data_IF_855704298086
#
_entry.id   IF_855704298086
#
_cell.length_a   1.000
_cell.length_b   1.000
_cell.length_c   1.000
_cell.angle_alpha   90.00
_cell.angle_beta   90.00
_cell.angle_gamma   90.00
#
_symmetry.space_group_name_H-M   'P 1'
#
loop_
_entity.id
_entity.type
_entity.pdbx_description
1 polymer ?
#
# COMPACT_ATOMS: atom_id res chain seq x y z
N UNK A 1 -19.83 17.64 17.77
CA UNK A 1 -18.08 17.90 17.54
C UNK A 1 -18.05 17.41 18.33
N UNK A 2 -16.58 17.04 18.05
CA UNK A 2 -15.68 16.17 18.56
C UNK A 2 -14.58 16.98 19.31
N UNK A 3 -15.39 17.11 20.68
CA UNK A 3 -14.33 18.00 21.95
C UNK A 3 -13.75 16.95 22.82
N UNK A 4 -12.07 17.10 23.02
CA UNK A 4 -11.19 16.41 23.99
C UNK A 4 -10.54 17.33 23.68
N UNK A 5 -10.30 18.46 25.13
CA UNK A 5 -9.30 18.86 25.78
C UNK A 5 -9.26 20.09 25.18
N UNK A 6 -9.98 20.74 24.54
CA UNK A 6 -10.32 22.60 24.82
C UNK A 6 -9.34 23.09 23.07
N UNK A 7 -9.09 22.03 22.11
CA UNK A 7 -8.19 22.37 21.70
C UNK A 7 -9.28 22.08 20.23
N UNK A 8 -9.93 23.03 19.40
CA UNK A 8 -10.85 22.97 17.84
C UNK A 8 -9.58 21.66 17.36
N UNK A 9 -10.00 20.55 17.04
CA UNK A 9 -9.38 19.34 15.85
C UNK A 9 -9.59 20.01 14.53
N UNK A 10 -8.28 19.88 14.17
CA UNK A 10 -8.39 20.01 12.74
C UNK A 10 -9.30 18.99 11.86
N UNK A 11 -10.34 19.64 10.77
CA UNK A 11 -10.91 19.19 10.12
C UNK A 11 -10.51 17.58 9.74
N UNK A 12 -11.74 16.28 9.51
CA UNK A 12 -10.81 15.25 9.41
C UNK A 12 -10.29 15.60 7.74
N UNK A 13 -9.22 14.72 7.40
CA UNK A 13 -8.99 14.87 5.98
C UNK A 13 -9.96 14.69 5.40
N UNK A 14 -9.75 15.40 4.09
CA UNK A 14 -10.80 14.99 2.90
C UNK A 14 -9.93 13.85 1.67
N UNK A 15 -11.11 13.02 1.75
CA UNK A 15 -10.63 11.53 0.95
C UNK A 15 -9.76 11.97 -0.71
N UNK A 16 -8.60 11.02 -0.15
CA UNK A 16 -7.92 11.00 -1.54
C UNK A 16 -7.89 10.01 -2.11
N UNK A 17 -8.45 10.56 -3.41
CA UNK A 17 -8.52 9.54 -4.48
C UNK A 17 -7.46 8.82 -5.23
N UNK A 18 -6.58 9.40 -4.95
CA UNK A 18 -5.06 8.64 -5.56
C UNK A 18 -4.17 7.48 -4.43
N UNK A 19 -4.50 7.94 -2.55
CA UNK A 19 -4.37 7.24 -1.41
C UNK A 19 -5.27 5.62 -2.38
N UNK A 20 -6.27 6.10 -2.24
CA UNK A 20 -7.42 5.00 -2.37
C UNK A 20 -6.99 3.76 -3.95
N UNK A 21 -6.52 4.81 -4.76
CA UNK A 21 -6.28 3.89 -6.12
C UNK A 21 -4.74 3.47 -5.71
N UNK A 22 -3.62 3.69 -4.84
CA UNK A 22 -2.61 3.19 -4.75
C UNK A 22 -2.83 2.25 -3.97
N UNK A 23 -3.95 2.14 -2.87
CA UNK A 23 -3.99 1.41 -2.00
C UNK A 23 -4.99 -0.43 -2.84
N UNK A 24 -5.62 0.27 -3.74
CA UNK A 24 -6.50 -0.71 -4.50
C UNK A 24 -5.28 -1.44 -5.98
N UNK A 25 -4.54 -1.05 -6.02
CA UNK A 25 -3.09 -1.66 -6.81
C UNK A 25 -2.44 -2.88 -6.38
N UNK A 26 -2.06 -1.90 -4.89
CA UNK A 26 -1.22 -3.12 -4.37
C UNK A 26 -2.26 -3.84 -3.24
N UNK A 27 -3.55 -4.28 -3.65
CA UNK A 27 -4.25 -5.23 -3.31
C UNK A 27 -3.93 -6.18 -4.77
N UNK A 28 -4.50 -5.54 -5.90
CA UNK A 28 -4.16 -6.46 -6.90
C UNK A 28 -2.81 -6.97 -7.42
N UNK A 29 -1.66 -6.26 -7.05
CA UNK A 29 -0.59 -6.99 -7.12
C UNK A 29 0.09 -7.87 -5.81
N UNK A 30 -0.26 -7.44 -4.93
CA UNK A 30 0.18 -8.68 -4.24
C UNK A 30 -0.53 -9.95 -3.76
N UNK A 31 -1.42 -9.82 -5.08
CA UNK A 31 -1.87 -11.50 -5.40
C UNK A 31 -1.01 -12.70 -6.32
N UNK A 32 0.01 -11.74 -6.47
CA UNK A 32 0.96 -12.18 -7.21
C UNK A 32 2.16 -12.57 -6.77
N UNK A 33 1.95 -12.36 -5.03
CA UNK A 33 3.33 -12.47 -4.02
C UNK A 33 3.91 -14.11 -4.16
N UNK A 34 4.66 -14.40 -3.96
CA UNK A 34 5.15 -15.76 -3.88
C UNK A 34 5.76 -16.05 -2.28
N UNK A 35 5.11 -17.04 -1.58
CA UNK A 35 5.48 -17.97 -0.67
C UNK A 35 6.49 -19.34 -0.85
N UNK A 36 7.52 -18.91 0.31
CA UNK A 36 8.48 -20.17 0.60
C UNK A 36 8.10 -20.49 1.79
N UNK A 37 8.35 -22.15 1.62
CA UNK A 37 7.91 -22.39 3.08
C UNK A 37 7.09 -21.85 3.86
N UNK A 38 5.62 -21.07 3.61
CA UNK A 38 5.10 -20.52 4.12
C UNK A 38 5.28 -18.92 4.52
N UNK A 39 6.28 -18.42 3.94
CA UNK A 39 6.85 -17.24 4.55
C UNK A 39 6.96 -16.51 3.32
N UNK A 40 5.58 -15.28 3.49
CA UNK A 40 6.00 -14.29 2.58
C UNK A 40 6.85 -13.75 1.78
N UNK A 41 7.41 -13.65 0.67
CA UNK A 41 8.50 -12.73 -0.25
C UNK A 41 7.92 -11.61 -0.72
N UNK A 42 9.18 -10.62 -0.32
CA UNK A 42 8.39 -9.28 -1.13
C UNK A 42 8.32 -9.30 -2.48
N UNK A 43 7.51 -8.19 -2.54
CA UNK A 43 7.00 -7.98 -4.05
C UNK A 43 8.13 -7.68 -4.92
N UNK A 44 8.01 -8.03 -6.22
CA UNK A 44 9.81 -7.56 -7.00
C UNK A 44 9.03 -6.25 -7.75
N UNK A 45 9.74 -6.06 -8.86
CA UNK A 45 9.36 -4.86 -9.59
C UNK A 45 8.34 -5.36 -10.95
N UNK A 46 8.81 -6.59 -11.07
CA UNK A 46 8.07 -7.23 -11.76
C UNK A 46 7.05 -7.45 -12.47
N UNK A 47 6.32 -7.49 -11.08
CA UNK A 47 4.98 -7.47 -10.34
C UNK A 47 4.24 -6.22 -10.97
N UNK A 48 5.09 -5.13 -10.37
CA UNK A 48 4.53 -3.77 -10.63
C UNK A 48 4.35 -3.54 -11.75
N UNK A 49 5.54 -4.07 -12.51
CA UNK A 49 5.24 -3.67 -14.33
C UNK A 49 4.21 -4.31 -15.25
N UNK A 50 4.12 -5.99 -14.79
CA UNK A 50 2.98 -6.52 -15.25
C UNK A 50 1.80 -5.71 -14.82
N UNK A 51 1.75 -4.92 -13.80
CA UNK A 51 0.26 -4.50 -13.48
C UNK A 51 0.30 -2.79 -14.55
N UNK A 52 1.37 -1.98 -14.64
CA UNK A 52 1.41 -1.22 -15.25
C UNK A 52 1.46 -1.51 -16.51
N UNK A 53 1.06 -2.94 -17.18
CA UNK A 53 0.64 -3.26 -18.73
C UNK A 53 -0.64 -2.77 -18.88
N UNK A 54 -1.47 -3.05 -17.69
CA UNK A 54 -2.89 -3.28 -17.80
C UNK A 54 -3.64 -1.66 -17.66
N UNK A 55 -2.55 -1.01 -16.59
CA UNK A 55 -3.14 0.35 -16.11
C UNK A 55 -2.28 2.07 -16.21
N UNK A 56 -3.26 2.45 -16.09
CA UNK A 56 -2.32 3.89 -16.03
C UNK A 56 -1.81 4.81 -14.17
N UNK A 57 -1.01 4.91 -13.85
CA UNK A 57 -0.70 5.31 -12.45
C UNK A 57 -1.57 6.50 -12.28
N UNK A 58 -1.86 6.72 -11.21
CA UNK A 58 -2.73 7.86 -10.44
C UNK A 58 -1.75 8.99 -10.04
N UNK A 59 -0.26 9.30 -10.10
CA UNK A 59 0.62 9.91 -9.76
C UNK A 59 1.78 9.57 -10.66
N UNK A 60 3.12 10.22 -10.13
CA UNK A 60 3.99 10.00 -10.89
C UNK A 60 4.86 8.89 -10.66
N UNK A 61 5.67 7.99 -11.55
CA UNK A 61 5.89 6.56 -12.02
C UNK A 61 6.21 6.30 -9.96
N UNK A 62 7.64 6.90 -9.99
CA UNK A 62 8.96 6.57 -9.49
C UNK A 62 7.56 6.92 -7.59
N UNK A 63 6.95 7.87 -7.55
CA UNK A 63 5.71 7.97 -6.23
C UNK A 63 4.82 6.70 -6.25
N UNK A 64 4.66 5.75 -6.96
CA UNK A 64 3.66 5.25 -7.31
C UNK A 64 4.31 3.82 -6.99
N UNK A 65 5.44 3.51 -7.67
CA UNK A 65 6.53 2.25 -7.04
C UNK A 65 6.80 2.47 -5.78
N UNK A 66 7.39 3.22 -4.74
CA UNK A 66 7.84 4.01 -3.36
C UNK A 66 6.39 3.53 -2.75
N UNK A 67 5.21 3.77 -3.04
CA UNK A 67 4.42 3.63 -2.46
C UNK A 67 3.94 2.06 -2.12
N UNK A 68 4.07 1.45 -3.26
CA UNK A 68 3.65 -0.40 -3.50
C UNK A 68 4.68 -0.75 -2.72
N UNK A 69 5.82 -0.40 -2.63
CA UNK A 69 7.00 -0.93 -1.64
C UNK A 69 6.75 -0.47 -0.50
N UNK A 70 6.15 0.59 0.01
CA UNK A 70 5.90 0.84 1.34
C UNK A 70 4.79 0.14 2.35
N UNK A 71 3.96 -0.21 1.08
CA UNK A 71 2.34 -0.87 1.67
C UNK A 71 2.98 -2.83 2.08
N UNK A 72 3.88 -3.22 0.97
CA UNK A 72 4.52 -3.82 0.56
C UNK A 72 6.00 -4.33 2.22
N UNK A 73 5.92 -3.64 3.02
CA UNK A 73 6.97 -3.30 3.61
C UNK A 73 5.95 -3.45 5.00
N UNK A 74 4.97 -3.20 4.75
CA UNK A 74 4.23 -2.87 6.38
C UNK A 74 3.39 -4.13 6.00
N UNK A 75 2.83 -4.53 4.88
CA UNK A 75 2.44 -6.47 5.36
C UNK A 75 3.40 -7.09 5.73
N UNK A 76 4.73 -7.17 5.27
CA UNK A 76 5.64 -7.88 5.71
C UNK A 76 6.38 -7.71 7.20
N UNK A 77 6.31 -6.75 7.49
CA UNK A 77 6.38 -6.70 9.08
C UNK A 77 5.26 -6.63 9.61
N UNK A 78 3.54 -6.81 9.66
CA UNK A 78 3.01 -7.26 10.17
C UNK A 78 3.02 -8.69 10.23
N UNK A 79 3.33 -9.48 9.21
CA UNK A 79 3.50 -10.90 8.57
C UNK A 79 4.13 -11.75 10.04
N UNK A 80 5.74 -10.93 10.02
CA UNK A 80 7.17 -10.85 10.49
C UNK A 80 6.26 -11.17 12.51
N UNK A 81 5.74 -10.00 12.62
CA UNK A 81 5.14 -9.95 13.98
C UNK A 81 4.44 -10.81 14.53
N UNK A 82 3.67 -11.27 13.74
CA UNK A 82 2.41 -12.49 14.27
C UNK A 82 3.47 -13.77 14.23
N UNK A 83 4.38 -13.94 13.49
CA UNK A 83 5.20 -15.56 13.45
C UNK A 83 5.85 -15.26 14.72
N UNK A 84 6.76 -14.45 15.90
CA UNK A 84 7.06 -14.70 16.46
C UNK A 84 6.53 -14.76 17.46
#
# INVERSE_FOLDING_TARGET
MREKLGRKLDDAPEFSYTAHIILNAFNVISRSRAYEQGVALPLDGRSISAYLELYETPCELHVFVECVFALDNLFLDGVRKKSA
#
